data_IF_400579090919
#
_entry.id   IF_400579090919
#
_cell.length_a   1.000
_cell.length_b   1.000
_cell.length_c   1.000
_cell.angle_alpha   90.00
_cell.angle_beta   90.00
_cell.angle_gamma   90.00
#
_symmetry.space_group_name_H-M   'P 1'
#
loop_
_entity.id
_entity.type
_entity.pdbx_description
1 polymer ?
#
# COMPACT_ATOMS: atom_id res chain seq x y z
N UNK A 1 15.51 20.97 9.95
CA UNK A 1 15.61 19.89 9.30
C UNK A 1 14.40 19.41 8.50
N UNK A 2 14.19 19.31 7.30
CA UNK A 2 13.10 18.33 6.87
C UNK A 2 12.67 16.77 7.84
N UNK A 3 11.83 16.67 7.91
CA UNK A 3 11.21 15.46 8.24
C UNK A 3 11.59 14.16 7.72
N UNK A 4 12.34 13.29 8.39
CA UNK A 4 13.03 11.92 7.96
C UNK A 4 11.98 10.93 7.74
N UNK A 5 10.15 10.80 8.59
CA UNK A 5 9.81 9.87 8.05
C UNK A 5 8.55 10.48 7.19
N UNK A 6 8.59 9.80 6.09
CA UNK A 6 7.28 10.44 5.01
C UNK A 6 6.23 9.46 5.35
N UNK A 7 4.95 9.59 4.43
CA UNK A 7 3.67 8.85 4.72
C UNK A 7 3.46 7.59 5.01
N UNK A 8 4.74 6.77 4.26
CA UNK A 8 5.17 4.94 4.71
C UNK A 8 6.23 5.04 5.33
N UNK A 9 6.85 5.54 6.47
CA UNK A 9 7.91 5.60 7.00
C UNK A 9 9.42 5.95 7.00
N UNK A 10 10.82 5.87 6.64
CA UNK A 10 11.78 6.36 6.22
C UNK A 10 12.53 5.60 5.48
N UNK A 11 12.67 6.76 4.54
CA UNK A 11 12.86 5.97 2.73
C UNK A 11 13.87 6.46 2.79
N UNK A 12 14.72 5.99 1.26
CA UNK A 12 15.87 6.49 1.34
C UNK A 12 17.17 5.44 0.30
N UNK A 13 18.16 5.92 -0.64
CA UNK A 13 18.92 5.17 -1.00
C UNK A 13 19.89 4.66 0.39
N UNK A 14 19.88 3.42 0.19
CA UNK A 14 20.54 2.52 0.92
C UNK A 14 21.53 2.91 1.22
N UNK A 15 22.53 2.64 2.48
CA UNK A 15 23.60 3.04 2.34
C UNK A 15 24.16 4.10 2.43
N UNK A 16 23.16 5.25 1.72
CA UNK A 16 23.49 6.95 1.53
C UNK A 16 22.95 7.73 2.45
N UNK A 17 21.51 7.02 2.40
CA UNK A 17 20.43 8.35 3.05
C UNK A 17 19.62 7.26 4.43
N UNK A 18 19.85 5.73 4.07
CA UNK A 18 19.21 4.78 5.39
C UNK A 18 20.64 4.00 5.76
N UNK A 19 21.21 4.46 6.13
CA UNK A 19 22.55 4.00 6.89
C UNK A 19 22.34 3.21 8.13
N UNK A 20 23.15 2.18 8.41
CA UNK A 20 23.17 1.18 9.49
C UNK A 20 23.07 1.83 10.66
N UNK A 21 24.15 2.67 10.37
CA UNK A 21 23.76 3.65 12.27
C UNK A 21 22.65 4.37 12.37
N UNK A 22 21.92 4.94 11.37
CA UNK A 22 20.68 5.37 11.46
C UNK A 22 19.60 4.19 11.43
N UNK A 23 19.51 3.49 11.05
CA UNK A 23 18.94 2.30 11.28
C UNK A 23 18.46 1.73 12.77
N UNK A 24 19.86 1.66 13.43
CA UNK A 24 20.11 1.71 14.72
C UNK A 24 19.66 2.37 15.49
N UNK A 25 19.54 3.95 15.12
CA UNK A 25 19.23 4.82 16.16
C UNK A 25 17.93 4.77 15.87
N UNK A 26 17.32 4.82 14.91
CA UNK A 26 15.79 4.64 14.83
C UNK A 26 14.94 3.66 15.57
N UNK A 27 15.69 2.48 15.87
CA UNK A 27 15.27 1.68 16.13
C UNK A 27 15.13 1.55 18.18
N UNK A 28 16.53 2.12 18.44
CA UNK A 28 16.58 2.47 19.74
C UNK A 28 15.66 3.39 20.10
N UNK A 29 16.11 4.43 19.17
CA UNK A 29 14.57 5.73 19.44
C UNK A 29 13.11 5.36 19.91
N UNK A 30 12.76 4.16 19.09
CA UNK A 30 11.48 3.99 18.74
C UNK A 30 11.64 2.89 20.08
N UNK A 31 12.15 2.08 20.32
CA UNK A 31 11.85 1.73 21.88
C UNK A 31 11.80 2.19 23.00
N UNK A 32 12.95 3.16 22.86
CA UNK A 32 12.67 4.19 24.36
C UNK A 32 11.53 5.11 24.22
N UNK A 33 10.90 5.86 22.60
CA UNK A 33 9.31 6.39 23.07
C UNK A 33 8.15 5.16 23.45
N UNK A 34 8.36 4.08 23.14
CA UNK A 34 7.61 3.29 23.37
C UNK A 34 6.99 2.75 24.82
N UNK A 35 8.47 2.66 25.16
CA UNK A 35 9.02 2.37 26.58
C UNK A 35 8.29 3.22 27.76
N UNK A 36 8.73 4.36 27.24
CA UNK A 36 8.13 5.95 27.77
C UNK A 36 6.57 5.82 28.14
N UNK A 37 6.14 5.75 27.09
CA UNK A 37 4.62 5.94 27.15
C UNK A 37 3.99 4.82 27.64
N UNK A 38 5.20 3.60 28.18
CA UNK A 38 4.23 2.16 29.39
C UNK A 38 3.94 1.38 28.29
N UNK A 39 4.04 1.41 26.92
CA UNK A 39 3.92 -0.08 25.92
C UNK A 39 4.36 -1.32 26.71
N UNK A 40 5.35 -1.58 27.40
CA UNK A 40 6.46 -2.10 28.05
C UNK A 40 6.15 -2.40 29.87
N UNK A 41 4.63 -1.74 30.27
CA UNK A 41 4.65 -1.99 31.25
C UNK A 41 4.26 -3.64 31.65
N UNK A 42 5.00 -4.19 32.48
CA UNK A 42 4.80 -5.38 33.31
C UNK A 42 4.96 -7.06 33.01
N UNK A 43 5.93 -6.51 31.30
CA UNK A 43 6.57 -7.58 30.81
C UNK A 43 7.99 -7.03 30.37
N UNK A 44 8.51 -8.19 29.73
CA UNK A 44 9.77 -7.85 28.99
C UNK A 44 9.35 -7.40 27.62
N UNK A 45 9.40 -6.44 26.70
CA UNK A 45 9.19 -5.94 25.38
C UNK A 45 9.41 -6.91 24.30
N UNK A 46 8.65 -6.95 23.42
CA UNK A 46 9.01 -8.03 22.40
C UNK A 46 8.95 -6.77 21.05
N UNK A 47 10.03 -6.90 19.71
CA UNK A 47 9.23 -6.95 18.91
C UNK A 47 9.65 -8.02 17.83
N UNK A 48 9.07 -7.83 16.42
CA UNK A 48 8.71 -8.86 15.49
C UNK A 48 9.70 -7.58 14.29
N UNK A 49 10.57 -8.63 13.32
CA UNK A 49 11.47 -7.55 12.32
C UNK A 49 11.30 -8.49 11.10
N UNK A 50 10.65 -8.10 10.18
CA UNK A 50 10.56 -8.85 8.72
C UNK A 50 11.37 -7.62 7.75
N UNK A 51 11.23 -8.31 6.58
CA UNK A 51 12.06 -7.57 5.60
C UNK A 51 11.43 -7.83 3.96
N UNK A 52 11.44 -6.95 3.24
CA UNK A 52 12.01 -7.69 1.71
C UNK A 52 13.13 -8.55 1.29
N UNK A 53 13.51 -8.72 0.31
CA UNK A 53 14.54 -9.65 -0.05
C UNK A 53 15.48 -8.88 -1.02
N UNK A 54 15.43 -7.19 -1.09
CA UNK A 54 16.49 -6.40 -1.39
C UNK A 54 17.76 -6.71 -0.39
N UNK A 55 18.76 -6.80 -1.19
CA UNK A 55 20.12 -7.42 -0.43
C UNK A 55 20.35 -6.11 0.48
N UNK A 56 20.39 -5.01 0.58
CA UNK A 56 20.49 -4.06 1.72
C UNK A 56 19.60 -4.37 2.80
N UNK A 57 18.78 -4.79 2.67
CA UNK A 57 17.36 -5.51 3.68
C UNK A 57 18.71 -6.17 4.67
N UNK A 58 19.41 -6.93 4.38
CA UNK A 58 20.26 -7.93 5.11
C UNK A 58 21.28 -7.11 6.24
N UNK A 59 21.91 -5.99 6.00
CA UNK A 59 22.67 -4.93 6.55
C UNK A 59 21.76 -4.39 7.42
N UNK A 60 20.94 -3.90 7.04
CA UNK A 60 19.80 -2.76 7.70
C UNK A 60 19.06 -3.75 8.99
N UNK A 61 18.33 -5.04 8.46
CA UNK A 61 17.99 -5.59 9.89
C UNK A 61 19.08 -6.36 10.77
N UNK A 62 20.11 -6.40 10.46
CA UNK A 62 21.14 -6.64 11.31
C UNK A 62 21.51 -5.24 12.83
N UNK A 63 21.31 -4.30 11.52
CA UNK A 63 21.62 -3.16 12.78
C UNK A 63 19.97 -2.55 13.65
N UNK A 64 18.82 -3.04 12.57
CA UNK A 64 17.38 -2.85 13.43
C UNK A 64 17.76 -3.61 14.79
N UNK A 65 18.15 -5.11 14.95
CA UNK A 65 17.81 -5.82 15.84
C UNK A 65 19.03 -5.70 16.41
N UNK A 66 19.75 -5.00 16.44
CA UNK A 66 21.26 -4.40 17.20
C UNK A 66 20.24 -3.66 17.88
N UNK A 67 20.16 -2.57 17.71
CA UNK A 67 19.65 -1.60 18.28
C UNK A 67 18.15 -1.58 19.22
N UNK A 68 17.01 -2.61 18.99
CA UNK A 68 16.22 -2.86 19.60
C UNK A 68 16.50 -3.97 20.89
N UNK A 69 17.90 -4.65 20.26
CA UNK A 69 18.25 -5.67 21.21
C UNK A 69 18.94 -4.92 22.63
N UNK A 70 19.41 -3.81 21.72
CA UNK A 70 20.20 -2.81 22.93
C UNK A 70 19.77 -2.02 23.63
N UNK A 71 18.85 -1.61 23.58
CA UNK A 71 17.63 -1.38 24.47
C UNK A 71 16.61 -2.10 25.30
N UNK A 72 17.08 -3.20 25.17
CA UNK A 72 16.24 -4.12 25.99
C UNK A 72 15.05 -4.85 25.34
N UNK A 73 14.70 -4.48 24.19
CA UNK A 73 13.81 -5.00 23.80
C UNK A 73 14.31 -6.70 22.80
N UNK A 74 13.25 -8.03 23.16
CA UNK A 74 13.79 -9.03 22.67
C UNK A 74 13.15 -8.83 21.49
N UNK A 75 13.95 -9.93 20.26
CA UNK A 75 13.58 -10.03 18.88
C UNK A 75 13.14 -11.44 17.99
N UNK A 76 12.18 -10.94 17.54
CA UNK A 76 11.68 -12.59 17.07
C UNK A 76 11.87 -11.85 15.36
N UNK A 77 12.83 -12.40 14.73
CA UNK A 77 13.54 -12.37 13.40
C UNK A 77 12.17 -13.06 12.03
N UNK A 78 11.33 -12.45 11.62
CA UNK A 78 10.51 -13.15 10.73
C UNK A 78 10.81 -13.48 9.40
N UNK A 79 12.05 -13.05 8.61
CA UNK A 79 12.54 -13.19 7.85
C UNK A 79 12.28 -12.47 6.51
N UNK A 80 11.89 -13.04 5.26
CA UNK A 80 11.35 -12.32 4.05
C UNK A 80 9.82 -12.75 4.01
N UNK A 81 9.13 -11.45 4.58
CA UNK A 81 7.73 -11.38 4.02
C UNK A 81 7.11 -10.51 4.18
N UNK A 82 5.19 -10.50 3.57
CA UNK A 82 4.58 -9.64 3.55
C UNK A 82 5.04 -8.32 4.20
N UNK A 83 4.81 -6.64 3.96
CA UNK A 83 4.19 -5.60 4.82
C UNK A 83 3.32 -5.76 5.60
N UNK A 84 2.25 -6.65 4.97
CA UNK A 84 0.93 -7.01 5.82
C UNK A 84 0.87 -8.08 6.69
N UNK A 85 1.91 -9.20 6.11
CA UNK A 85 2.44 -10.20 7.24
C UNK A 85 3.10 -9.71 8.94
N UNK A 86 3.57 -8.66 8.70
CA UNK A 86 4.56 -8.09 9.61
C UNK A 86 3.55 -7.47 10.46
N UNK A 87 2.48 -6.70 9.92
CA UNK A 87 1.79 -5.80 10.89
C UNK A 87 0.58 -6.94 11.58
N UNK A 88 0.41 -8.30 11.09
CA UNK A 88 -0.52 -9.13 11.33
C UNK A 88 0.13 -10.34 12.44
N UNK A 89 1.41 -9.72 12.16
CA UNK A 89 2.14 -11.06 13.10
C UNK A 89 2.60 -9.78 14.48
N UNK A 90 2.94 -9.04 14.22
CA UNK A 90 3.04 -8.00 15.10
C UNK A 90 1.68 -8.47 16.34
N UNK A 91 0.47 -8.09 16.00
CA UNK A 91 -0.51 -8.39 16.67
C UNK A 91 -0.29 -9.98 17.36
N UNK A 92 -0.51 -11.40 16.28
CA UNK A 92 -0.48 -12.56 16.90
C UNK A 92 0.32 -12.86 17.81
N UNK A 93 1.34 -12.49 17.55
CA UNK A 93 2.69 -12.84 18.39
C UNK A 93 2.90 -11.92 19.68
N UNK A 94 2.09 -11.30 20.09
CA UNK A 94 1.63 -10.36 21.07
C UNK A 94 2.84 -9.76 21.30
N UNK A 95 3.57 -8.96 20.13
CA UNK A 95 4.55 -8.24 20.11
C UNK A 95 4.22 -7.25 20.48
N UNK A 96 4.60 -6.17 21.09
CA UNK A 96 4.53 -5.15 21.17
C UNK A 96 4.90 -3.97 20.39
N UNK A 97 5.85 -4.14 19.08
CA UNK A 97 6.95 -3.41 18.23
C UNK A 97 6.59 -4.83 17.19
N UNK A 98 6.42 -3.85 15.74
CA UNK A 98 6.85 -4.62 14.54
C UNK A 98 7.57 -3.49 13.75
N UNK A 99 8.09 -4.15 13.20
CA UNK A 99 9.72 -2.97 12.37
C UNK A 99 9.14 -3.91 10.60
N UNK A 100 9.49 -3.04 9.32
CA UNK A 100 9.34 -3.61 8.13
C UNK A 100 10.42 -3.06 7.68
N UNK A 101 11.14 -3.72 6.84
CA UNK A 101 12.62 -3.33 5.98
C UNK A 101 11.66 -3.00 4.33
N UNK A 102 11.53 -2.07 3.72
CA UNK A 102 11.11 -1.85 2.14
C UNK A 102 10.79 -1.01 2.27
N UNK A 103 10.84 -0.74 0.62
CA UNK A 103 10.39 0.43 0.19
C UNK A 103 9.84 0.35 -0.52
N UNK A 104 8.77 -0.81 -0.57
CA UNK A 104 7.45 -0.82 -1.30
C UNK A 104 8.13 -1.31 -3.40
N UNK A 105 7.00 -0.41 -3.55
CA UNK A 105 7.54 -0.76 -5.24
C UNK A 105 8.83 0.14 -5.81
N UNK A 106 9.47 0.77 -4.99
CA UNK A 106 11.13 1.65 -5.27
C UNK A 106 11.85 0.52 -6.13
N UNK A 107 12.54 0.91 -6.83
CA UNK A 107 13.66 0.14 -7.37
C UNK A 107 14.64 -0.38 -6.03
N UNK A 108 15.06 -1.22 -6.43
CA UNK A 108 16.19 -1.86 -6.07
C UNK A 108 17.30 -1.68 -5.00
N UNK A 109 17.58 -0.31 -5.02
CA UNK A 109 18.91 0.52 -4.17
C UNK A 109 18.13 1.20 -3.12
N UNK A 110 17.20 1.51 -3.30
CA UNK A 110 15.97 2.12 -2.33
C UNK A 110 15.65 1.00 -1.31
N UNK A 111 15.80 1.76 0.34
CA UNK A 111 14.80 0.82 0.92
C UNK A 111 14.42 2.11 2.28
N UNK A 112 13.73 1.22 3.09
CA UNK A 112 12.59 1.96 4.27
C UNK A 112 12.61 1.20 5.61
N UNK A 113 12.26 1.80 6.39
CA UNK A 113 12.13 1.49 7.48
C UNK A 113 10.48 2.02 7.93
N UNK A 114 9.72 1.10 8.71
CA UNK A 114 8.25 1.15 8.87
C UNK A 114 8.10 0.82 9.99
N UNK A 115 7.62 1.33 11.16
CA UNK A 115 7.06 0.77 12.50
C UNK A 115 5.74 0.90 12.77
N UNK A 116 5.07 -0.56 13.30
CA UNK A 116 4.14 -0.66 13.89
C UNK A 116 3.71 -1.17 15.54
N UNK A 117 2.84 -0.09 15.87
CA UNK A 117 2.10 -0.47 16.79
C UNK A 117 2.03 -2.10 17.63
N UNK A 118 1.68 -2.01 18.48
CA UNK A 118 1.12 -4.09 19.31
C UNK A 118 -0.21 -4.09 18.17
N UNK A 119 -0.89 -3.30 17.65
CA UNK A 119 -2.07 -3.72 17.26
C UNK A 119 -1.56 -3.77 15.78
N UNK A 120 -0.62 -3.82 15.05
CA UNK A 120 -0.04 -3.91 13.67
C UNK A 120 -0.81 -2.76 12.49
N UNK A 121 -1.46 -1.60 13.57
CA UNK A 121 -1.28 -0.48 12.68
C UNK A 121 0.30 0.13 13.26
N UNK A 122 0.52 1.30 11.77
CA UNK A 122 1.65 2.22 12.09
C UNK A 122 1.62 3.06 12.75
N UNK A 123 2.99 3.83 13.16
CA UNK A 123 2.72 4.69 14.21
C UNK A 123 1.99 5.44 13.76
N UNK A 124 1.52 6.62 15.18
CA UNK A 124 0.61 7.87 14.20
C UNK A 124 2.18 8.90 14.03
N UNK A 125 1.76 10.02 13.51
CA UNK A 125 2.57 10.95 13.43
C UNK A 125 3.56 11.69 14.59
N UNK A 126 2.86 11.80 15.64
CA UNK A 126 3.20 12.15 17.15
C UNK A 126 3.99 11.54 18.04
N UNK A 127 4.04 9.88 17.20
CA UNK A 127 5.11 9.40 17.83
C UNK A 127 6.23 8.93 17.14
N UNK A 128 6.22 8.66 15.49
CA UNK A 128 7.35 9.31 14.33
C UNK A 128 7.83 10.53 14.63
N UNK A 129 7.83 11.72 15.27
CA UNK A 129 8.07 12.74 15.24
C UNK A 129 8.85 12.97 16.99
N UNK A 130 8.16 12.04 17.56
CA UNK A 130 8.91 11.66 18.82
C UNK A 130 10.29 11.15 19.05
N UNK A 131 10.24 10.13 18.02
CA UNK A 131 11.04 9.26 17.60
C UNK A 131 12.03 10.01 16.97
N UNK A 132 12.03 10.57 15.99
CA UNK A 132 13.01 11.28 15.08
C UNK A 132 13.56 12.54 16.13
N UNK A 133 13.28 12.91 17.05
CA UNK A 133 13.49 14.00 18.33
C UNK A 133 14.68 12.95 18.92
N UNK A 134 14.21 12.06 19.28
CA UNK A 134 15.27 11.25 20.41
C UNK A 134 16.50 10.50 19.61
N UNK A 135 16.98 10.83 18.21
CA UNK A 135 18.11 10.55 17.41
C UNK A 135 19.20 11.56 17.96
N UNK A 136 20.18 10.91 18.06
CA UNK A 136 21.72 11.53 18.85
C UNK A 136 21.27 11.47 20.14
N UNK A 137 20.52 11.45 20.80
CA UNK A 137 20.16 11.63 22.38
C UNK A 137 21.14 10.60 22.86
N UNK A 138 21.83 11.37 24.30
CA UNK A 138 22.53 10.31 25.21
C UNK A 138 21.72 9.33 26.12
N UNK A 139 21.85 8.29 25.92
CA UNK A 139 20.86 7.57 26.91
C UNK A 139 21.99 6.20 28.06
N UNK A 140 21.38 5.71 28.68
CA UNK A 140 22.22 4.92 29.74
C UNK A 140 21.27 3.47 28.78
N UNK A 141 21.75 2.57 28.19
CA UNK A 141 21.45 1.33 27.75
C UNK A 141 21.64 0.31 29.01
N UNK A 142 20.53 -0.53 28.85
CA UNK A 142 20.36 -1.78 30.02
C UNK A 142 21.86 -2.86 29.94
N UNK A 143 22.38 -3.42 31.03
CA UNK A 143 23.20 -4.29 30.69
C UNK A 143 22.61 -5.67 31.70
N UNK A 144 23.66 -6.53 31.48
CA UNK A 144 23.53 -8.17 31.46
C UNK A 144 22.07 -8.94 31.57
N UNK A 145 21.25 -8.99 32.27
CA UNK A 145 19.76 -9.44 31.91
C UNK A 145 19.26 -8.55 31.30
N UNK A 146 19.30 -7.40 31.49
CA UNK A 146 18.21 -6.61 30.70
C UNK A 146 18.86 -5.91 29.59
N UNK A 147 19.68 -6.99 28.89
CA UNK A 147 19.74 -6.60 27.17
C UNK A 147 18.44 -7.69 26.31
N UNK A 148 18.18 -7.62 25.24
CA UNK A 148 17.43 -8.08 24.28
C UNK A 148 17.68 -9.53 24.52
N UNK A 149 16.59 -10.27 23.51
CA UNK A 149 17.53 -11.37 23.24
C UNK A 149 16.82 -11.43 21.56
N UNK A 150 17.55 -12.34 20.79
CA UNK A 150 17.23 -12.55 19.72
C UNK A 150 17.02 -13.70 18.94
N UNK A 151 15.95 -14.05 18.21
CA UNK A 151 15.59 -15.68 18.28
C UNK A 151 14.73 -15.62 16.58
N UNK A 152 14.80 -16.65 15.87
CA UNK A 152 14.10 -16.28 14.43
C UNK A 152 12.63 -17.28 14.73
N UNK A 153 11.03 -16.92 14.42
CA UNK A 153 10.02 -16.94 14.33
C UNK A 153 10.07 -18.04 13.38
N UNK A 154 10.12 -19.11 14.01
CA UNK A 154 9.87 -20.19 12.80
C UNK A 154 8.45 -20.32 12.79
N UNK A 155 8.01 -20.47 11.42
CA UNK A 155 6.31 -21.16 11.10
C UNK A 155 5.44 -19.47 11.07
N UNK A 156 6.60 -18.72 10.75
CA UNK A 156 5.96 -17.00 10.97
C UNK A 156 5.46 -17.10 9.01
N UNK A 157 5.57 -17.45 7.98
CA UNK A 157 4.82 -17.99 6.68
C UNK A 157 3.45 -18.51 7.09
N UNK A 158 3.50 -19.45 7.59
CA UNK A 158 2.78 -20.37 7.87
C UNK A 158 1.42 -20.02 8.60
N UNK A 159 1.99 -19.16 9.73
CA UNK A 159 0.88 -18.29 10.66
C UNK A 159 -0.01 -17.29 9.50
N UNK A 160 0.70 -16.38 8.94
CA UNK A 160 -0.02 -15.41 7.80
C UNK A 160 -0.48 -16.62 6.81
N UNK A 161 0.02 -17.21 6.08
CA UNK A 161 -0.74 -18.47 5.19
C UNK A 161 -1.87 -18.67 5.91
N UNK A 162 -1.94 -19.26 7.10
CA UNK A 162 -2.97 -19.76 7.63
C UNK A 162 -4.28 -18.67 7.86
N UNK A 163 -3.82 -17.33 8.65
CA UNK A 163 -4.52 -16.08 8.75
C UNK A 163 -5.50 -15.59 7.33
N UNK A 164 -4.65 -15.72 6.09
CA UNK A 164 -5.17 -15.35 5.16
C UNK A 164 -6.12 -16.40 4.40
N UNK A 165 -6.14 -17.34 4.26
CA UNK A 165 -7.15 -18.52 4.79
C UNK A 165 -8.52 -18.55 5.22
N UNK A 166 -8.65 -18.21 6.47
CA UNK A 166 -9.83 -18.13 7.42
C UNK A 166 -10.56 -16.86 6.79
N UNK A 167 -9.90 -16.21 6.01
CA UNK A 167 -10.67 -15.01 5.13
C UNK A 167 -11.98 -15.28 3.81
N UNK A 168 -11.09 -16.01 3.52
CA UNK A 168 -11.58 -16.74 2.29
C UNK A 168 -12.56 -18.12 2.22
N UNK A 169 -13.82 -18.40 2.38
CA UNK A 169 -14.52 -19.12 3.07
C UNK A 169 -15.44 -20.31 2.11
N UNK A 170 -14.54 -19.51 0.59
CA UNK A 170 -15.17 -20.13 -0.92
C UNK A 170 -13.31 -20.82 -1.44
N UNK A 171 -13.74 -22.46 -1.67
CA UNK A 171 -12.54 -22.72 -2.83
C UNK A 171 -12.75 -21.69 -4.13
N UNK A 172 -11.17 -21.78 -4.43
CA UNK A 172 -10.96 -21.34 -5.68
C UNK A 172 -10.93 -22.59 -6.59
N UNK A 173 -11.29 -23.57 -6.13
CA UNK A 173 -10.88 -24.92 -7.68
C UNK A 173 -11.75 -24.75 -8.67
N UNK A 174 -10.75 -24.96 -10.04
CA UNK A 174 -11.13 -24.80 -11.09
C UNK A 174 -10.53 -23.30 -11.41
N UNK A 175 -10.14 -22.49 -10.63
CA UNK A 175 -9.44 -21.40 -11.32
C UNK A 175 -8.08 -21.68 -11.68
N UNK A 176 -7.67 -21.16 -13.25
CA UNK A 176 -6.33 -20.73 -13.50
C UNK A 176 -5.61 -19.59 -13.23
N UNK A 177 -4.54 -19.34 -12.61
CA UNK A 177 -4.15 -18.07 -11.63
C UNK A 177 -2.56 -18.13 -12.51
N UNK A 178 -2.48 -16.99 -12.86
CA UNK A 178 -0.84 -16.02 -12.89
C UNK A 178 -0.79 -15.36 -11.74
N UNK A 179 0.42 -15.31 -11.32
CA UNK A 179 0.85 -14.44 -9.60
C UNK A 179 2.16 -14.23 -10.25
N UNK A 180 2.38 -13.12 -9.61
CA UNK A 180 3.49 -12.05 -10.14
C UNK A 180 3.76 -11.27 -8.59
N UNK A 181 4.29 -11.98 -8.25
CA UNK A 181 5.17 -11.47 -6.76
C UNK A 181 6.34 -10.38 -6.97
N UNK A 182 6.87 -9.71 -7.98
CA UNK A 182 7.60 -8.92 -7.67
C UNK A 182 9.06 -9.02 -7.85
N UNK A 183 9.57 -10.02 -7.64
CA UNK A 183 10.36 -10.42 -6.96
C UNK A 183 10.87 -10.19 -5.47
N UNK A 184 9.26 -10.13 -5.26
CA UNK A 184 9.76 -9.12 -3.58
C UNK A 184 9.20 -10.22 -2.58
N UNK A 185 8.77 -9.74 -1.22
CA UNK A 185 8.54 -10.21 -0.73
C UNK A 185 7.29 -11.11 -0.67
N UNK A 186 6.13 -11.37 -1.15
CA UNK A 186 5.18 -12.43 -1.54
C UNK A 186 5.87 -13.74 -2.14
N UNK A 187 6.89 -13.58 -2.75
CA UNK A 187 7.22 -15.02 -3.79
C UNK A 187 6.96 -16.04 -2.90
N UNK A 188 7.05 -16.69 -1.83
CA UNK A 188 6.99 -17.64 -1.01
C UNK A 188 4.65 -17.26 -0.77
N UNK A 189 4.74 -16.34 0.08
CA UNK A 189 3.09 -16.71 0.69
C UNK A 189 2.41 -16.06 -0.33
N UNK A 190 2.50 -15.30 -1.42
CA UNK A 190 1.24 -15.82 -2.70
C UNK A 190 0.67 -16.84 -3.24
N UNK A 191 1.56 -17.69 -3.62
CA UNK A 191 1.86 -18.99 -4.21
C UNK A 191 1.06 -19.65 -4.00
N UNK A 192 1.81 -20.08 -2.21
CA UNK A 192 1.27 -20.76 -1.48
C UNK A 192 -0.63 -20.66 -0.98
N UNK A 193 -0.41 -19.44 -0.52
CA UNK A 193 -2.05 -19.42 -0.21
C UNK A 193 -3.18 -19.47 -1.37
N UNK A 194 -2.76 -18.97 -2.53
CA UNK A 194 -3.37 -19.11 -3.74
C UNK A 194 -3.71 -20.60 -4.04
N UNK A 195 -2.64 -21.51 -4.00
CA UNK A 195 -2.75 -23.18 -4.07
C UNK A 195 -3.80 -23.65 -3.00
N UNK A 196 -2.87 -23.17 -1.36
CA UNK A 196 -4.31 -24.10 -0.49
C UNK A 196 -5.58 -23.67 -0.55
N UNK A 197 -5.58 -22.41 -1.34
CA UNK A 197 -7.48 -21.65 -1.45
C UNK A 197 -8.01 -22.88 -2.92
N UNK A 198 -7.27 -23.43 -3.40
CA UNK A 198 -7.28 -24.28 -4.92
C UNK A 198 -7.38 -24.30 -5.64
N UNK A 199 -6.77 -23.02 -6.15
CA UNK A 199 -6.29 -22.36 -7.78
C UNK A 199 -5.41 -23.14 -7.96
N UNK A 200 -4.83 -23.14 -9.83
CA UNK A 200 -4.01 -23.79 -10.14
C UNK A 200 -3.30 -22.84 -10.50
N UNK A 201 -2.17 -22.64 -9.99
CA UNK A 201 -1.33 -21.35 -9.93
C UNK A 201 0.24 -21.24 -10.42
N UNK A 202 -0.11 -20.47 -11.53
CA UNK A 202 1.60 -20.35 -12.56
C UNK A 202 1.79 -18.97 -11.44
N UNK A 203 3.21 -19.17 -11.95
CA UNK A 203 4.34 -17.91 -10.85
C UNK A 203 5.15 -16.99 -11.48
N UNK A 204 5.30 -16.29 -11.71
CA UNK A 204 6.15 -15.32 -12.22
C UNK A 204 7.00 -14.71 -11.23
N UNK A 205 7.93 -13.79 -11.10
CA UNK A 205 8.33 -13.23 -10.66
C UNK A 205 8.52 -13.67 -9.07
N UNK A 206 9.07 -14.61 -9.11
CA UNK A 206 8.97 -15.18 -7.78
C UNK A 206 11.04 -15.46 -7.41
N UNK A 207 11.36 -15.36 -8.22
CA UNK A 207 13.50 -15.52 -8.32
C UNK A 207 14.12 -14.75 -7.45
N UNK A 208 13.56 -14.12 -6.35
CA UNK A 208 14.42 -12.88 -5.53
C UNK A 208 15.81 -13.02 -5.74
N UNK A 209 16.84 -12.10 -6.20
CA UNK A 209 18.13 -12.28 -6.13
C UNK A 209 18.77 -11.14 -5.36
N UNK A 210 17.91 -10.05 -4.46
CA UNK A 210 18.23 -9.33 -3.84
C UNK A 210 18.64 -7.90 -4.51
N UNK A 211 18.38 -7.51 -5.89
CA UNK A 211 18.81 -6.70 -6.78
C UNK A 211 17.34 -6.59 -7.73
N UNK A 212 16.64 -7.83 -8.47
CA UNK A 212 15.47 -7.48 -9.23
C UNK A 212 14.23 -7.28 -8.54
N UNK A 213 14.02 -7.20 -7.62
CA UNK A 213 12.99 -6.64 -7.06
C UNK A 213 12.30 -5.59 -7.92
N UNK A 214 10.69 -5.67 -8.25
CA UNK A 214 9.67 -4.49 -9.41
C UNK A 214 10.96 -3.95 -10.25
N UNK A 215 11.43 -5.12 -10.80
CA UNK A 215 12.37 -4.82 -12.02
C UNK A 215 11.79 -5.61 -13.36
N UNK A 216 10.50 -4.26 -14.11
CA UNK A 216 9.91 -4.76 -15.13
C UNK A 216 9.11 -5.89 -15.03
N UNK A 217 8.50 -6.22 -13.80
CA UNK A 217 7.46 -6.70 -13.15
C UNK A 217 7.05 -6.14 -11.94
N UNK A 218 5.36 -7.22 -11.41
CA UNK A 218 5.24 -6.88 -10.34
C UNK A 218 3.55 -5.15 -10.58
N UNK A 219 3.09 -5.55 -9.61
CA UNK A 219 1.78 -3.71 -9.68
C UNK A 219 2.59 -2.85 -11.18
N UNK A 220 3.78 -2.65 -11.03
CA UNK A 220 4.30 -1.47 -11.56
C UNK A 220 4.41 -1.41 -12.92
N UNK A 221 4.64 -2.90 -13.28
CA UNK A 221 4.75 -3.95 -14.91
C UNK A 221 4.00 -4.77 -14.95
N UNK A 222 3.19 -4.57 -15.80
CA UNK A 222 2.04 -5.47 -16.09
C UNK A 222 2.38 -6.39 -16.94
N UNK A 223 2.91 -5.94 -18.42
CA UNK A 223 2.99 -6.67 -19.14
C UNK A 223 3.61 -7.56 -19.52
N UNK A 224 4.91 -8.65 -18.41
CA UNK A 224 5.36 -9.77 -17.94
C UNK A 224 3.89 -10.89 -17.48
N UNK A 225 2.85 -9.84 -16.72
CA UNK A 225 1.30 -10.48 -16.77
C UNK A 225 0.72 -10.56 -17.30
N UNK A 226 0.34 -9.94 -18.38
CA UNK A 226 -0.44 -10.17 -19.05
C UNK A 226 -0.09 -10.78 -20.39
N UNK A 227 1.19 -10.92 -20.60
CA UNK A 227 1.76 -12.06 -21.79
C UNK A 227 1.12 -13.38 -20.58
N UNK A 228 1.85 -13.61 -19.97
CA UNK A 228 1.65 -15.25 -18.84
C UNK A 228 0.25 -15.56 -18.48
N UNK A 229 -0.88 -14.77 -18.21
CA UNK A 229 -2.21 -14.73 -18.52
C UNK A 229 -2.48 -15.79 -19.99
N UNK A 230 -2.28 -14.81 -21.21
CA UNK A 230 -3.01 -15.17 -22.22
C UNK A 230 -2.12 -16.77 -22.68
N UNK A 231 -1.20 -16.42 -22.80
CA UNK A 231 0.18 -17.81 -22.91
C UNK A 231 -0.45 -18.80 -22.34
N UNK A 232 -0.97 -19.12 -20.88
CA UNK A 232 -1.13 -20.01 -20.32
C UNK A 232 -2.78 -20.28 -20.41
N UNK A 233 -3.34 -19.22 -20.75
CA UNK A 233 -5.03 -19.41 -20.94
C UNK A 233 -5.52 -19.76 -19.55
N UNK A 234 -4.88 -18.57 -18.66
CA UNK A 234 -5.04 -18.37 -16.97
C UNK A 234 -6.53 -17.67 -17.11
N UNK A 235 -7.37 -17.54 -16.31
CA UNK A 235 -8.79 -17.26 -15.89
C UNK A 235 -8.50 -15.64 -15.41
N UNK A 236 -7.23 -15.44 -14.47
CA UNK A 236 -7.07 -13.58 -13.92
C UNK A 236 -5.54 -13.83 -13.70
N UNK A 237 -4.75 -12.84 -13.65
CA UNK A 237 -3.49 -12.10 -13.43
C UNK A 237 -3.85 -11.33 -12.45
N UNK A 238 -3.10 -11.96 -11.10
CA UNK A 238 -2.72 -11.07 -9.79
C UNK A 238 -1.07 -10.66 -9.64
N UNK A 239 -1.34 -9.48 -9.37
CA UNK A 239 0.34 -8.47 -9.39
C UNK A 239 0.31 -8.06 -7.88
N UNK A 240 1.34 -8.23 -7.29
CA UNK A 240 1.85 -7.70 -6.28
C UNK A 240 2.84 -6.70 -6.35
N UNK A 241 3.54 -5.79 -5.58
CA UNK A 241 4.52 -4.93 -5.38
C UNK A 241 5.61 -5.21 -4.47
N UNK A 242 6.54 -4.90 -4.28
CA UNK A 242 7.89 -5.49 -3.62
C UNK A 242 7.85 -5.99 -2.24
N UNK A 243 6.72 -5.31 -1.52
CA UNK A 243 6.61 -5.92 -0.36
C UNK A 243 5.04 -5.99 -0.18
N UNK A 244 4.41 -6.06 -1.34
CA UNK A 244 2.75 -7.01 -1.43
C UNK A 244 1.72 -6.23 -0.64
N UNK A 245 1.75 -4.74 -0.07
CA UNK A 245 0.67 -4.08 0.07
C UNK A 245 0.03 -3.50 -0.70
N UNK A 246 0.00 -4.36 -1.89
CA UNK A 246 -0.84 -3.59 -3.14
C UNK A 246 -0.97 -4.82 -4.15
N UNK A 247 -2.28 -4.66 -5.07
CA UNK A 247 -2.64 -5.93 -5.68
C UNK A 247 -3.71 -4.95 -6.87
N UNK A 248 -3.01 -5.04 -7.73
CA UNK A 248 -3.38 -5.32 -9.49
C UNK A 248 -3.74 -5.97 -9.95
N UNK A 249 -4.90 -6.57 -11.16
CA UNK A 249 -5.19 -7.59 -11.61
C UNK A 249 -5.04 -7.68 -13.05
N UNK A 250 -4.98 -8.65 -13.51
CA UNK A 250 -5.30 -9.15 -15.02
C UNK A 250 -6.24 -9.70 -15.79
N UNK A 251 -7.46 -9.57 -16.61
CA UNK A 251 -8.01 -10.63 -17.00
C UNK A 251 -7.44 -11.40 -18.07
N UNK A 252 -8.63 -12.88 -18.30
CA UNK A 252 -8.04 -13.64 -19.41
C UNK A 252 -7.75 -13.17 -20.76
N UNK A 253 -8.49 -12.00 -21.02
CA UNK A 253 -7.90 -11.43 -22.45
C UNK A 253 -6.59 -10.27 -22.32
N UNK A 254 -5.89 -10.27 -21.00
CA UNK A 254 -5.03 -9.58 -20.68
C UNK A 254 -5.44 -7.83 -20.46
N UNK A 255 -6.55 -7.56 -20.40
CA UNK A 255 -6.70 -6.32 -19.66
C UNK A 255 -6.43 -6.19 -18.43
N UNK A 256 -6.14 -4.89 -17.84
CA UNK A 256 -5.88 -4.10 -16.73
C UNK A 256 -6.76 -4.13 -16.16
N UNK A 257 -7.15 -4.44 -14.60
CA UNK A 257 -8.09 -4.17 -13.64
C UNK A 257 -7.27 -3.71 -12.82
N UNK A 258 -7.51 -2.35 -12.59
CA UNK A 258 -6.91 -1.33 -11.25
C UNK A 258 -7.32 -1.68 -9.85
N UNK A 259 -7.12 -0.72 -8.94
CA UNK A 259 -7.48 -0.78 -7.56
C UNK A 259 -8.36 -0.49 -7.18
N UNK A 260 -9.32 1.05 -8.73
CA UNK A 260 -10.23 1.23 -8.21
C UNK A 260 -11.48 0.46 -8.88
N UNK A 261 -11.17 -0.40 -9.76
CA UNK A 261 -12.03 -1.57 -10.35
C UNK A 261 -12.51 -2.61 -9.23
N UNK A 262 -11.22 -3.02 -8.64
CA UNK A 262 -10.93 -4.04 -7.65
C UNK A 262 -11.59 -3.47 -6.36
N UNK A 263 -11.31 -2.23 -6.06
CA UNK A 263 -11.97 -1.50 -4.80
C UNK A 263 -13.95 -1.77 -5.23
N UNK A 264 -13.91 -1.14 -6.46
CA UNK A 264 -15.84 -1.47 -6.56
C UNK A 264 -16.38 -2.85 -6.83
N UNK A 265 -15.75 -3.90 -7.25
CA UNK A 265 -16.03 -5.44 -7.38
C UNK A 265 -15.98 -5.70 -6.14
N UNK A 266 -15.03 -5.58 -5.04
CA UNK A 266 -15.17 -5.95 -3.68
C UNK A 266 -16.04 -5.02 -2.66
N UNK A 267 -16.37 -4.05 -2.95
CA UNK A 267 -17.03 -3.06 -2.22
C UNK A 267 -18.92 -3.71 -2.85
N UNK A 268 -19.13 -3.84 -3.96
CA UNK A 268 -20.27 -4.70 -4.21
C UNK A 268 -20.65 -5.71 -3.27
N UNK A 269 -19.61 -6.70 -3.68
CA UNK A 269 -19.41 -8.16 -2.75
C UNK A 269 -19.95 -8.21 -1.80
N UNK A 270 -18.93 -7.19 -0.84
CA UNK A 270 -18.97 -6.54 0.42
C UNK A 270 -20.44 -6.36 1.15
N UNK A 271 -21.09 -5.47 0.16
CA UNK A 271 -22.80 -5.10 0.24
C UNK A 271 -23.65 -6.03 0.62
N UNK A 272 -23.57 -7.21 -1.08
CA UNK A 272 -24.31 -8.17 -1.37
C UNK A 272 -24.44 -9.20 0.16
N UNK A 273 -23.12 -9.26 0.91
CA UNK A 273 -23.07 -10.30 1.64
C UNK A 273 -23.28 -9.29 3.42
N UNK A 274 -23.95 -8.44 2.79
CA UNK A 274 -24.34 -7.57 4.38
C UNK A 274 -22.99 -6.86 5.24
N UNK A 275 -21.69 -6.93 4.79
CA UNK A 275 -20.48 -6.78 5.19
C UNK A 275 -19.68 -5.36 5.05
N UNK A 276 -20.27 -4.61 4.06
CA UNK A 276 -19.74 -3.11 4.11
C UNK A 276 -20.71 -1.96 5.06
N UNK A 277 -20.06 -2.03 6.02
CA UNK A 277 -20.37 -1.29 6.91
C UNK A 277 -20.38 0.36 6.37
N UNK A 278 -21.79 0.54 7.09
CA UNK A 278 -22.69 1.58 6.74
C UNK A 278 -22.84 2.22 5.04
N UNK A 279 -23.12 1.15 4.22
CA UNK A 279 -22.69 0.91 2.95
C UNK A 279 -21.72 2.26 2.23
N UNK A 280 -20.41 1.88 2.79
CA UNK A 280 -19.53 3.40 2.68
C UNK A 280 -18.30 2.53 2.15
N UNK A 281 -17.50 3.49 1.16
CA UNK A 281 -16.10 2.34 0.95
C UNK A 281 -15.25 4.00 1.09
N UNK A 282 -13.91 4.29 1.56
CA UNK A 282 -13.33 5.23 1.76
C UNK A 282 -11.71 5.12 0.66
N UNK A 283 -12.22 6.40 -0.24
CA UNK A 283 -11.34 6.45 -1.21
C UNK A 283 -10.10 7.66 -1.63
N UNK A 284 -9.39 7.56 -2.03
CA UNK A 284 -8.07 8.89 -2.33
C UNK A 284 -9.15 9.92 -3.56
N UNK A 285 -8.53 11.05 -3.58
CA UNK A 285 -9.33 12.46 -4.41
C UNK A 285 -8.32 11.46 -5.86
N UNK A 286 -7.88 10.96 -5.88
CA UNK A 286 -7.48 10.02 -6.94
C UNK A 286 -8.13 8.99 -7.48
N UNK A 287 -8.64 8.41 -7.21
CA UNK A 287 -9.82 7.16 -7.63
C UNK A 287 -10.56 8.08 -8.77
N UNK A 288 -10.67 7.14 -9.67
CA UNK A 288 -11.63 7.68 -11.19
C UNK A 288 -13.00 7.92 -10.99
N UNK A 289 -13.55 9.50 -11.50
CA UNK A 289 -14.60 9.81 -11.55
C UNK A 289 -15.63 8.54 -11.74
N UNK A 290 -15.20 7.07 -12.64
CA UNK A 290 -15.88 6.28 -12.88
C UNK A 290 -16.43 5.49 -11.76
N UNK A 291 -15.29 5.40 -10.93
CA UNK A 291 -15.11 4.41 -9.34
C UNK A 291 -16.49 5.09 -8.40
N UNK A 292 -16.31 6.68 -8.48
CA UNK A 292 -17.28 7.20 -8.09
C UNK A 292 -19.07 7.33 -8.32
N UNK A 293 -19.10 7.30 -9.80
CA UNK A 293 -20.41 7.28 -10.39
C UNK A 293 -20.79 5.83 -9.98
N UNK A 294 -19.97 4.72 -10.36
CA UNK A 294 -20.59 3.30 -10.11
C UNK A 294 -20.88 3.12 -8.58
N UNK A 295 -20.07 3.34 -7.78
CA UNK A 295 -20.18 3.22 -6.32
C UNK A 295 -21.56 4.06 -5.95
N UNK A 296 -22.45 5.19 -6.23
CA UNK A 296 -23.10 6.00 -6.41
C UNK A 296 -24.30 5.55 -7.00
N UNK A 297 -24.09 4.96 -8.01
CA UNK A 297 -25.39 3.88 -8.64
C UNK A 297 -25.71 3.24 -7.99
N UNK A 298 -24.99 2.36 -7.35
CA UNK A 298 -24.89 1.41 -6.79
C UNK A 298 -25.29 1.83 -4.73
N UNK A 299 -25.58 2.48 -4.75
CA UNK A 299 -25.95 3.18 -3.57
C UNK A 299 -24.54 2.66 -2.35
N UNK A 300 -23.68 3.27 -2.98
CA UNK A 300 -22.86 3.08 -1.86
C UNK A 300 -22.50 4.39 -1.77
N UNK A 301 -21.95 4.71 -0.60
CA UNK A 301 -21.11 6.19 -0.20
C UNK A 301 -19.82 6.19 -0.65
N UNK A 302 -19.11 6.93 -1.35
CA UNK A 302 -17.91 7.17 -0.95
C UNK A 302 -17.41 8.44 -0.13
N UNK A 303 -16.26 8.29 0.30
CA UNK A 303 -15.26 9.10 1.31
C UNK A 303 -14.62 9.65 1.09
N UNK A 304 -13.89 10.60 0.57
CA UNK A 304 -12.19 11.13 -0.68
C UNK A 304 -11.64 11.48 0.92
N UNK A 305 -10.62 11.35 0.68
CA UNK A 305 -9.18 11.56 1.40
C UNK A 305 -8.14 12.09 0.48
N UNK A 306 -7.59 12.81 1.17
CA UNK A 306 -6.06 13.08 0.65
C UNK A 306 -5.09 12.02 0.16
N UNK A 307 -4.30 11.81 -0.38
CA UNK A 307 -3.48 10.94 -1.39
C UNK A 307 -2.97 10.63 -0.42
N UNK A 308 -2.61 8.90 -0.33
CA UNK A 308 -1.56 8.40 1.04
C UNK A 308 -2.70 7.52 1.94
N UNK A 309 -1.92 6.61 2.29
CA UNK A 309 -2.72 5.09 2.72
C UNK A 309 -3.15 5.65 4.57
N UNK A 310 -2.36 6.22 4.82
CA UNK A 310 -2.71 6.48 6.00
C UNK A 310 -3.73 7.61 6.19
N UNK A 311 -3.92 8.63 5.15
CA UNK A 311 -5.52 9.43 5.88
C UNK A 311 -6.63 7.98 4.96
N UNK A 312 -6.48 7.05 4.37
CA UNK A 312 -7.25 6.61 3.90
C UNK A 312 -7.84 5.81 5.35
N UNK A 313 -6.48 5.31 5.82
CA UNK A 313 -6.94 4.99 7.14
C UNK A 313 -7.53 5.44 8.47
N UNK A 314 -7.20 6.58 8.69
CA UNK A 314 -7.85 7.40 9.64
C UNK A 314 -9.21 7.71 9.49
N UNK A 315 -9.02 8.16 7.87
CA UNK A 315 -10.89 7.86 7.53
C UNK A 315 -11.62 7.17 7.77
N UNK A 316 -11.12 5.87 7.62
CA UNK A 316 -11.61 4.55 8.28
C UNK A 316 -12.09 4.12 9.39
N UNK A 317 -10.85 4.36 10.29
CA UNK A 317 -11.05 3.90 11.75
C UNK A 317 -12.10 5.46 12.76
N UNK A 318 -12.05 6.78 11.99
CA UNK A 318 -12.87 7.71 12.84
C UNK A 318 -14.35 7.74 12.37
N UNK A 319 -14.75 7.28 11.09
CA UNK A 319 -15.83 6.47 10.56
C UNK A 319 -16.47 5.30 10.52
N UNK A 320 -15.93 4.64 11.23
CA UNK A 320 -16.05 3.25 11.40
C UNK A 320 -16.20 2.41 10.44
N UNK A 321 -15.69 2.74 9.23
CA UNK A 321 -15.25 2.20 8.13
C UNK A 321 -14.57 0.69 7.54
N UNK A 322 -14.76 -0.41 7.26
CA UNK A 322 -13.98 -1.73 7.37
C UNK A 322 -13.82 -1.54 5.89
N UNK A 323 -13.94 -0.96 4.72
CA UNK A 323 -13.35 -0.81 3.54
C UNK A 323 -12.97 0.53 2.97
N UNK A 324 -11.04 0.18 2.69
CA UNK A 324 -11.28 1.71 1.66
C UNK A 324 -9.79 1.01 0.99
N UNK A 325 -9.12 2.09 0.10
CA UNK A 325 -8.23 1.96 -0.30
C UNK A 325 -7.85 2.98 -1.59
N UNK A 326 -6.65 2.83 -2.51
CA UNK A 326 -6.10 3.30 -3.46
C UNK A 326 -6.76 2.91 -4.84
N UNK A 327 -6.07 3.83 -5.98
CA UNK A 327 -6.15 3.33 -7.25
C UNK A 327 -5.20 2.33 -7.48
N UNK A 328 -3.86 2.70 -6.28
CA UNK A 328 -2.68 2.17 -6.64
C UNK A 328 -2.97 0.55 -6.57
N UNK A 329 -3.34 -0.07 -5.96
CA UNK A 329 -4.15 -1.53 -5.39
C UNK A 329 -3.80 -1.80 -4.52
N UNK A 330 -3.59 -0.70 -3.22
CA UNK A 330 -3.00 -0.51 -1.75
C UNK A 330 -5.14 -0.78 -1.02
N UNK A 331 -5.26 -2.06 -1.11
CA UNK A 331 -6.69 -2.03 -0.85
C UNK A 331 -6.88 -2.60 0.37
N UNK A 332 -7.45 -1.67 1.69
CA UNK A 332 -7.75 -2.13 3.60
C UNK A 332 -8.76 -3.06 3.77
N UNK A 333 -9.06 -3.97 4.24
CA UNK A 333 -9.76 -4.90 4.67
C UNK A 333 -9.97 -4.75 6.23
N UNK A 334 -10.37 -3.40 7.06
CA UNK A 334 -10.16 -3.36 8.28
C UNK A 334 -10.69 -4.94 9.18
N UNK A 335 -11.52 -5.65 8.86
CA UNK A 335 -11.88 -7.24 9.27
C UNK A 335 -10.60 -8.33 9.55
N UNK A 336 -9.62 -8.02 8.37
CA UNK A 336 -8.93 -8.65 8.15
C UNK A 336 -7.46 -8.45 8.13
N UNK A 337 -7.30 -7.08 8.47
CA UNK A 337 -5.99 -6.85 8.15
C UNK A 337 -5.75 -5.11 8.30
N UNK A 338 -4.58 -4.74 9.25
CA UNK A 338 -4.66 -3.29 9.45
C UNK A 338 -4.17 -2.29 8.63
N UNK A 339 -3.89 -2.79 7.22
CA UNK A 339 -3.37 -1.79 5.93
C UNK A 339 -3.36 -2.60 5.01
N UNK A 340 -3.30 -2.06 4.00
CA UNK A 340 -3.42 -2.77 2.13
C UNK A 340 -2.86 -3.95 2.34
N UNK A 341 -3.12 -4.93 1.92
CA UNK A 341 -2.79 -6.21 1.85
C UNK A 341 -3.22 -6.97 0.40
N UNK A 342 -2.32 -7.10 -0.47
CA UNK A 342 -2.58 -7.53 -1.83
C UNK A 342 -2.53 -8.79 -2.05
N UNK A 343 -2.06 -9.54 -1.01
CA UNK A 343 -2.39 -11.13 -1.36
C UNK A 343 -3.53 -11.26 -0.94
N UNK A 344 -3.93 -10.74 0.28
CA UNK A 344 -5.55 -10.87 0.56
C UNK A 344 -6.22 -10.50 0.05
N UNK A 345 -6.20 -8.97 -1.10
CA UNK A 345 -7.51 -8.62 -1.58
C UNK A 345 -7.20 -9.05 -2.88
N UNK A 346 -6.09 -9.81 -3.62
CA UNK A 346 -6.22 -11.21 -4.95
C UNK A 346 -7.01 -12.20 -4.48
N UNK A 347 -6.76 -13.04 -3.60
CA UNK A 347 -8.03 -13.95 -2.54
C UNK A 347 -9.15 -13.61 -2.69
N UNK A 348 -9.75 -12.51 -2.46
CA UNK A 348 -10.81 -12.03 -2.28
C UNK A 348 -11.80 -11.83 -3.96
N UNK A 349 -10.72 -10.85 -4.48
CA UNK A 349 -11.12 -10.29 -5.82
C UNK A 349 -11.44 -11.96 -6.65
N UNK A 350 -10.73 -13.23 -6.22
CA UNK A 350 -10.85 -14.38 -6.65
C UNK A 350 -12.19 -14.96 -6.49
N UNK A 351 -12.25 -14.93 -5.04
CA UNK A 351 -13.13 -15.90 -4.60
C UNK A 351 -14.50 -14.66 -4.95
N UNK A 352 -14.76 -13.74 -5.00
CA UNK A 352 -15.65 -12.82 -5.76
C UNK A 352 -16.45 -13.52 -7.39
N UNK A 353 -14.68 -13.75 -7.91
CA UNK A 353 -15.15 -14.40 -9.41
C UNK A 353 -16.31 -15.89 -9.08
N UNK A 354 -15.33 -16.58 -8.27
CA UNK A 354 -16.38 -18.14 -7.89
C UNK A 354 -17.85 -17.62 -7.23
N UNK A 355 -18.13 -16.87 -6.59
CA UNK A 355 -19.00 -16.60 -5.81
C UNK A 355 -20.12 -16.11 -6.98
N UNK A 356 -19.90 -15.26 -7.48
CA UNK A 356 -20.51 -14.64 -8.86
C UNK A 356 -20.58 -15.38 -10.04
N UNK A 357 -20.29 -16.65 -9.98
CA UNK A 357 -20.11 -17.18 -11.36
C UNK A 357 -19.82 -16.50 -12.81
N UNK A 358 -18.57 -15.42 -12.23
CA UNK A 358 -18.59 -14.79 -13.77
C UNK A 358 -16.79 -14.36 -13.56
N UNK A 359 -16.15 -14.51 -15.03
CA UNK A 359 -15.04 -14.27 -15.25
C UNK A 359 -14.79 -12.59 -14.82
N UNK A 360 -13.91 -12.12 -14.79
CA UNK A 360 -12.89 -11.10 -14.23
C UNK A 360 -13.27 -9.74 -14.85
N UNK A 361 -13.30 -10.00 -16.34
CA UNK A 361 -13.35 -8.87 -17.73
C UNK A 361 -15.14 -8.40 -17.81
N UNK A 362 -16.02 -9.31 -17.00
CA UNK A 362 -17.50 -9.18 -16.75
C UNK A 362 -17.54 -8.27 -15.38
N UNK A 363 -16.68 -9.04 -14.27
CA UNK A 363 -17.03 -8.22 -12.99
C UNK A 363 -16.14 -6.96 -13.17
N UNK A 364 -15.03 -6.69 -14.19
CA UNK A 364 -14.59 -5.10 -14.02
C UNK A 364 -15.52 -4.27 -14.90
N UNK A 365 -16.63 -4.53 -15.65
CA UNK A 365 -17.42 -3.89 -15.92
C UNK A 365 -18.55 -2.76 -14.49
N UNK A 366 -18.05 -3.42 -13.83
CA UNK A 366 -18.92 -3.01 -12.57
C UNK A 366 -18.97 -1.12 -12.74
N UNK A 367 -17.93 -0.64 -13.68
CA UNK A 367 -17.46 0.71 -13.59
C UNK A 367 -16.54 1.06 -15.12
N UNK A 368 -17.15 2.12 -15.84
CA UNK A 368 -16.15 2.57 -16.73
C UNK A 368 -15.19 3.27 -16.69
N UNK A 369 -13.66 3.15 -16.06
CA UNK A 369 -12.95 3.88 -16.38
C UNK A 369 -12.77 5.00 -17.46
N UNK A 370 -12.88 6.24 -16.72
CA UNK A 370 -13.08 7.93 -17.60
C UNK A 370 -11.56 7.76 -17.81
N UNK A 371 -11.15 7.99 -19.55
CA UNK A 371 -9.63 8.82 -19.87
C UNK A 371 -9.69 9.59 -19.56
N UNK A 372 -8.43 10.00 -18.23
CA UNK A 372 -7.33 10.54 -17.58
C UNK A 372 -6.48 11.14 -18.05
N UNK A 373 -5.63 12.15 -18.00
CA UNK A 373 -4.70 13.00 -18.63
C UNK A 373 -4.53 13.73 -17.05
N UNK A 374 -2.84 13.33 -16.84
CA UNK A 374 -2.06 14.40 -15.74
C UNK A 374 -0.80 15.03 -16.55
N UNK A 375 -0.97 16.44 -16.75
CA UNK A 375 0.25 17.23 -17.13
C UNK A 375 0.57 17.97 -15.45
N UNK A 376 2.08 17.69 -15.77
CA UNK A 376 3.43 18.12 -14.64
C UNK A 376 3.74 19.80 -14.74
N UNK A 377 3.06 20.87 -14.45
CA UNK A 377 3.44 21.97 -14.41
C UNK A 377 4.57 22.29 -13.58
N UNK A 378 6.43 22.49 -14.38
CA UNK A 378 7.19 23.10 -13.58
C UNK A 378 7.65 23.96 -13.34
N UNK A 379 8.43 24.89 -12.46
CA UNK A 379 8.79 25.88 -12.28
C UNK A 379 7.73 27.14 -12.34
N UNK A 380 6.90 26.70 -11.29
CA UNK A 380 5.80 27.26 -10.81
C UNK A 380 5.79 27.62 -9.30
N UNK A 381 5.06 29.02 -9.00
CA UNK A 381 4.54 28.97 -7.57
C UNK A 381 3.50 28.18 -7.48
N UNK A 382 3.81 27.42 -6.72
CA UNK A 382 2.71 25.74 -6.24
C UNK A 382 2.07 26.44 -4.94
N UNK A 383 2.51 27.56 -3.85
CA UNK A 383 1.71 27.69 -3.17
C UNK A 383 0.73 28.69 -3.71
N UNK A 384 0.40 29.60 -4.54
CA UNK A 384 -0.11 29.88 -4.74
C UNK A 384 -1.50 29.31 -5.78
N UNK A 385 -1.37 28.03 -5.74
CA UNK A 385 -2.65 27.58 -6.52
C UNK A 385 -3.33 27.45 -6.06
N UNK A 386 -3.47 27.72 -4.56
CA UNK A 386 -4.74 27.51 -4.12
C UNK A 386 -5.31 28.65 -3.88
N UNK A 387 -5.05 29.80 -4.32
CA UNK A 387 -5.12 31.35 -3.88
C UNK A 387 -5.64 32.32 -4.99
N UNK A 388 -4.71 31.99 -6.30
CA UNK A 388 -4.88 32.58 -7.60
C UNK A 388 -6.82 32.18 -8.23
N UNK A 389 -6.83 33.80 -8.21
CA UNK A 389 -8.45 33.46 -8.46
C UNK A 389 -8.29 33.33 -10.24
N UNK A 390 -7.91 33.63 -11.13
CA UNK A 390 -7.65 32.70 -12.08
C UNK A 390 -7.61 32.10 -12.72
N UNK A 391 -6.74 31.39 -11.94
CA UNK A 391 -7.14 29.48 -11.97
C UNK A 391 -8.86 29.13 -11.31
N UNK A 392 -8.73 29.35 -10.07
CA UNK A 392 -9.99 29.26 -9.82
C UNK A 392 -11.54 29.27 -11.10
N UNK A 393 -11.36 30.49 -11.65
CA UNK A 393 -12.44 31.15 -12.21
C UNK A 393 -11.97 30.15 -13.59
N UNK A 394 -10.71 29.56 -14.40
CA UNK A 394 -10.45 28.60 -15.27
C UNK A 394 -11.20 27.34 -15.08
N UNK A 395 -10.38 26.78 -14.00
CA UNK A 395 -10.84 25.28 -13.24
C UNK A 395 -12.51 25.41 -13.58
N UNK A 396 -13.30 26.16 -12.31
CA UNK A 396 -14.75 26.50 -12.32
C UNK A 396 -15.42 26.32 -14.08
N UNK A 397 -14.84 26.98 -14.75
CA UNK A 397 -15.42 27.27 -16.26
C UNK A 397 -14.85 26.06 -16.93
N UNK A 398 -13.77 25.19 -16.77
CA UNK A 398 -13.96 23.57 -17.14
C UNK A 398 -14.94 22.31 -16.52
N UNK A 399 -15.07 22.43 -14.96
CA UNK A 399 -15.97 22.00 -14.26
C UNK A 399 -17.43 21.88 -14.71
N UNK A 400 -17.73 23.08 -15.32
CA UNK A 400 -19.17 23.20 -15.76
C UNK A 400 -19.27 23.11 -17.18
N UNK A 401 -17.86 22.66 -18.09
CA UNK A 401 -18.07 22.26 -19.25
C UNK A 401 -18.11 20.99 -19.50
N UNK A 402 -17.23 20.32 -18.50
CA UNK A 402 -17.23 18.79 -18.04
C UNK A 402 -19.00 18.02 -17.98
N UNK A 403 -19.59 18.65 -16.98
CA UNK A 403 -20.41 18.17 -15.99
C UNK A 403 -20.62 17.53 -15.20
N UNK A 404 -21.05 16.20 -15.14
CA UNK A 404 -21.47 15.03 -14.38
C UNK A 404 -20.07 14.08 -15.13
N UNK A 405 -19.78 14.34 -16.02
CA UNK A 405 -19.12 13.43 -16.80
C UNK A 405 -17.49 13.37 -16.92
N UNK A 406 -17.13 14.39 -16.30
CA UNK A 406 -15.85 14.81 -15.96
C UNK A 406 -15.31 15.33 -14.85
N UNK A 407 -13.99 15.75 -14.36
CA UNK A 407 -13.43 16.63 -13.00
C UNK A 407 -12.56 17.20 -13.34
N UNK A 408 -12.03 18.47 -12.62
CA UNK A 408 -10.75 18.52 -12.64
C UNK A 408 -9.92 18.30 -11.20
N UNK A 409 -8.92 18.00 -10.86
CA UNK A 409 -7.76 18.20 -9.75
C UNK A 409 -6.83 19.19 -10.23
N UNK A 410 -6.47 19.96 -9.49
CA UNK A 410 -5.28 20.35 -9.35
C UNK A 410 -4.32 20.37 -8.06
N UNK A 411 -3.23 19.74 -8.03
CA UNK A 411 -2.55 19.47 -6.81
C UNK A 411 -1.25 20.15 -6.97
N UNK A 412 -0.84 21.00 -5.99
CA UNK A 412 0.56 21.22 -5.66
C UNK A 412 1.43 20.21 -4.68
N UNK A 413 2.64 19.88 -5.69
CA UNK A 413 3.75 19.52 -5.04
C UNK A 413 4.13 19.20 -3.80
N UNK A 414 4.01 18.10 -3.08
CA UNK A 414 4.51 18.47 -1.98
C UNK A 414 6.50 18.99 -1.65
N UNK A 415 7.47 18.27 -2.80
CA UNK A 415 8.45 18.09 -2.56
C UNK A 415 9.05 19.25 -3.61
N UNK A 416 8.27 19.35 -4.79
CA UNK A 416 9.37 20.00 -6.03
C UNK A 416 8.40 21.16 -6.23
N UNK A 417 8.72 22.60 -7.00
CA UNK A 417 7.83 23.63 -7.57
C UNK A 417 7.78 23.51 -8.60
N UNK A 418 6.14 22.57 -8.42
CA UNK A 418 5.13 21.74 -9.35
C UNK A 418 3.72 21.64 -9.10
N UNK A 419 3.65 22.28 -10.13
CA UNK A 419 1.87 21.54 -9.53
C UNK A 419 1.01 21.12 -10.71
N UNK A 420 0.33 19.74 -10.27
CA UNK A 420 -0.80 18.56 -10.91
C UNK A 420 -1.33 19.21 -11.48
N UNK A 421 -1.96 19.32 -12.89
CA UNK A 421 -3.17 18.98 -13.77
C UNK A 421 -3.58 18.44 -13.51
N UNK A 422 -4.65 17.42 -13.23
CA UNK A 422 -5.44 16.01 -13.58
C UNK A 422 -6.44 16.55 -13.99
N UNK A 423 -6.90 16.21 -15.35
CA UNK A 423 -8.26 16.17 -15.74
C UNK A 423 -9.09 14.18 -16.38
N UNK A 424 -10.45 14.49 -16.04
CA UNK A 424 -10.83 13.04 -16.68
C UNK A 424 -12.32 13.74 -17.15
N UNK A 425 -12.22 13.10 -18.49
CA UNK A 425 -13.32 13.72 -19.02
C UNK A 425 -14.21 12.05 -20.09
N UNK A 426 -15.51 12.31 -20.32
CA UNK A 426 -15.31 11.26 -21.34
C UNK A 426 -14.77 10.30 -22.48
N UNK A 427 -13.88 11.48 -22.79
CA UNK A 427 -12.77 10.98 -23.95
C UNK A 427 -11.53 11.34 -23.61
N UNK A 428 -10.78 10.85 -24.26
CA UNK A 428 -8.99 11.14 -24.13
C UNK A 428 -9.03 12.77 -24.59
N UNK A 429 -9.21 13.17 -26.21
CA UNK A 429 -9.59 13.98 -26.51
C UNK A 429 -9.72 15.39 -25.90
N UNK A 430 -11.07 15.34 -25.20
CA UNK A 430 -11.61 16.05 -24.65
C UNK A 430 -10.90 16.35 -23.09
N UNK A 431 -10.32 15.31 -22.19
CA UNK A 431 -9.32 15.40 -21.04
C UNK A 431 -8.13 16.52 -21.50
N UNK A 432 -7.44 15.47 -22.93
CA UNK A 432 -6.03 16.29 -22.93
C UNK A 432 -6.49 18.01 -23.86
N UNK A 433 -7.66 18.48 -24.17
CA UNK A 433 -7.78 20.17 -24.24
C UNK A 433 -8.06 20.65 -23.16
N UNK A 434 -8.91 20.14 -22.10
CA UNK A 434 -9.20 20.46 -21.06
C UNK A 434 -8.00 20.91 -20.20
N UNK A 435 -6.78 19.36 -20.10
CA UNK A 435 -5.61 19.76 -19.04
C UNK A 435 -4.49 20.90 -19.56
N UNK A 436 -4.76 20.60 -20.89
CA UNK A 436 -3.62 21.49 -21.84
C UNK A 436 -3.93 22.62 -21.51
N UNK A 437 -5.41 23.65 -21.73
CA UNK A 437 -5.82 24.58 -21.55
C UNK A 437 -5.02 25.37 -19.64
N UNK A 438 -5.67 24.17 -18.80
CA UNK A 438 -5.63 24.47 -17.66
C UNK A 438 -3.90 24.51 -17.46
N UNK A 439 -3.13 23.79 -18.02
CA UNK A 439 -1.81 24.08 -17.38
C UNK A 439 -1.41 25.41 -18.24
N UNK A 440 -1.89 25.60 -19.53
CA UNK A 440 -1.51 26.88 -20.20
C UNK A 440 -1.53 27.92 -19.04
N UNK A 441 -3.09 28.34 -18.06
CA UNK A 441 -3.76 29.06 -17.30
C UNK A 441 -2.35 28.99 -15.81
N UNK A 442 -1.64 27.47 -15.44
CA UNK A 442 -1.30 27.39 -14.45
C UNK A 442 0.46 28.43 -14.98
N UNK A 443 0.60 28.17 -16.18
CA UNK A 443 2.11 28.61 -16.41
C UNK A 443 1.64 30.60 -16.16
N UNK A 444 0.82 30.76 -16.84
CA UNK A 444 0.94 32.16 -16.81
C UNK A 444 0.52 32.89 -15.98
N UNK A 445 0.26 32.17 -14.60
CA UNK A 445 -0.57 32.69 -13.35
C UNK A 445 0.37 32.48 -12.18
N UNK A 446 1.18 31.33 -12.36
CA UNK A 446 1.89 30.64 -11.12
C UNK A 446 3.95 30.67 -11.81
N UNK A 447 4.12 30.90 -12.76
CA UNK A 447 5.04 31.19 -13.58
C UNK A 447 5.71 32.63 -13.21
#
# INVERSE_FOLDING_TARGET
>A
MARLFGTDGVRGLANRDLTAPLAMDLSVAAARVLGEQGAFKGHRPVAVVGRDPRASGEFLEAAVVAGLASAGVDVLRLGVLPTPAVAHLTHALDADLGVMLSASHNPAPDNGIKFFDRSGYKLPDELEDRVEARLGEAWKPPTGAGVGRVREAHGAVEQYVAHLLTTVPVSLDGLRVVIDCANGASSDVAPEALRRAGAEVITIGTAPDGLNINSGCGSTHLEALQRAVREHGADAGIANDGDADRCLAVTAGGEVVDGDQIMAILALDLREAGALAADTVVATVMSNLGFKLAMREAGITVVETAVGDRYVLEAMKEGGFGFGGEQSGHVIMLDHATTGDGVLTGLHLLAAMVRRGRPLDELAKVMTRLPQVLINVKDVDKDRAKTSPELAVAVSAAEADLGDTGRVLIRPSGTEPMVRVMVEAASETQAQAVAEHLAGVVRATLG
#
